data_IF_382105397945
#
_entry.id   IF_382105397945
#
_cell.length_a   1.000
_cell.length_b   1.000
_cell.length_c   1.000
_cell.angle_alpha   90.00
_cell.angle_beta   90.00
_cell.angle_gamma   90.00
#
_symmetry.space_group_name_H-M   'P 1'
#
loop_
_entity.id
_entity.type
_entity.pdbx_description
1 polymer ?
#
# COMPACT_ATOMS: atom_id res chain seq x y z
N UNK A 1 -17.90 -23.58 -9.18
CA UNK A 1 -16.27 -23.74 -8.75
C UNK A 1 -16.21 -22.49 -9.45
N UNK A 2 -15.06 -21.62 -9.11
CA UNK A 2 -14.12 -20.34 -10.10
C UNK A 2 -13.17 -20.86 -10.20
N UNK A 3 -12.61 -21.15 -11.10
CA UNK A 3 -11.20 -21.63 -12.05
C UNK A 3 -10.54 -20.14 -12.17
N UNK A 4 -9.12 -19.83 -11.98
CA UNK A 4 -7.94 -18.98 -12.75
C UNK A 4 -8.22 -18.99 -14.14
N UNK A 5 -8.07 -17.79 -14.62
CA UNK A 5 -8.02 -17.74 -15.71
C UNK A 5 -6.33 -17.60 -16.39
N UNK A 6 -5.84 -18.72 -16.49
CA UNK A 6 -4.40 -18.91 -16.62
C UNK A 6 -4.00 -18.54 -17.93
N UNK A 7 -4.90 -18.25 -18.76
CA UNK A 7 -4.53 -17.43 -20.37
C UNK A 7 -4.36 -15.93 -20.19
N UNK A 8 -4.99 -15.52 -19.15
CA UNK A 8 -4.71 -13.71 -18.05
C UNK A 8 -2.93 -13.67 -18.27
N UNK A 9 -2.09 -14.94 -18.11
CA UNK A 9 -0.75 -14.86 -18.10
C UNK A 9 -0.31 -13.50 -19.06
N UNK A 10 0.91 -13.08 -18.03
CA UNK A 10 1.26 -12.10 -19.12
C UNK A 10 0.33 -10.58 -19.87
N UNK A 11 -0.01 -10.40 -19.49
CA UNK A 11 -1.30 -9.46 -20.05
C UNK A 11 -1.29 -8.53 -18.40
N UNK A 12 -1.28 -7.24 -19.10
CA UNK A 12 -0.86 -6.14 -18.24
C UNK A 12 -2.44 -5.00 -18.30
N UNK A 13 -2.39 -4.48 -16.92
CA UNK A 13 -3.81 -3.93 -16.55
C UNK A 13 -3.12 -1.97 -16.00
N UNK A 14 -3.99 -1.72 -15.71
CA UNK A 14 -3.71 -0.31 -15.19
C UNK A 14 -3.02 0.92 -16.30
N UNK A 15 -3.09 1.95 -15.94
CA UNK A 15 -2.79 2.26 -14.71
C UNK A 15 -3.64 2.56 -13.64
N UNK A 16 -4.01 2.20 -12.61
CA UNK A 16 -4.51 2.11 -11.34
C UNK A 16 -4.15 3.62 -10.60
N UNK A 17 -5.08 4.92 -10.49
CA UNK A 17 -4.31 6.38 -10.10
C UNK A 17 -5.25 5.90 -8.68
N UNK A 18 -4.16 6.67 -7.10
CA UNK A 18 -4.29 6.88 -5.75
C UNK A 18 -3.72 7.48 -5.58
N UNK A 19 -5.04 8.72 -5.05
CA UNK A 19 -4.12 9.60 -4.24
C UNK A 19 -4.07 9.08 -2.71
N UNK A 20 -2.85 9.92 -1.51
CA UNK A 20 -2.53 9.96 -0.53
C UNK A 20 -2.18 11.24 0.29
N UNK A 21 -2.44 11.24 1.12
CA UNK A 21 -1.80 12.25 2.39
C UNK A 21 -1.19 12.12 3.19
N UNK A 22 -0.55 12.67 4.33
CA UNK A 22 -0.27 12.73 5.27
C UNK A 22 -1.58 11.78 6.13
N UNK A 23 -2.58 12.01 6.38
CA UNK A 23 -3.42 11.47 7.09
C UNK A 23 -3.16 10.10 6.93
N UNK A 24 -3.07 9.45 5.51
CA UNK A 24 -3.25 8.03 5.24
C UNK A 24 -1.56 7.41 5.76
N UNK A 25 -0.93 8.45 6.17
CA UNK A 25 0.29 7.71 6.48
C UNK A 25 0.39 7.56 7.86
N UNK A 26 -0.09 8.59 8.55
CA UNK A 26 -0.14 8.58 9.93
C UNK A 26 -0.89 7.41 10.42
N UNK A 27 -2.27 7.15 9.96
CA UNK A 27 -3.51 6.02 10.29
C UNK A 27 -2.56 4.68 9.86
N UNK A 28 -2.04 4.90 8.84
CA UNK A 28 -0.98 3.23 8.47
C UNK A 28 -0.32 3.29 9.65
N UNK A 29 0.87 4.28 10.15
CA UNK A 29 1.61 4.11 11.10
C UNK A 29 0.74 3.69 12.44
N UNK A 30 -0.37 4.12 12.90
CA UNK A 30 -1.25 3.78 13.95
C UNK A 30 -1.31 2.72 13.96
N UNK A 31 -1.98 2.01 13.08
CA UNK A 31 -2.07 0.55 12.95
C UNK A 31 -1.26 -0.19 12.83
N UNK A 32 -0.06 -0.12 12.90
CA UNK A 32 1.19 -0.69 12.84
C UNK A 32 1.95 -0.50 14.41
N UNK A 33 1.13 0.51 14.96
CA UNK A 33 1.28 0.01 16.40
C UNK A 33 2.51 1.76 16.76
N UNK A 34 2.52 2.48 15.96
CA UNK A 34 3.84 3.46 16.46
C UNK A 34 2.81 4.11 17.48
N UNK A 35 3.23 4.69 18.54
CA UNK A 35 3.00 5.80 19.54
C UNK A 35 2.50 5.02 20.14
N UNK A 36 2.17 3.58 20.47
CA UNK A 36 1.25 2.58 21.82
C UNK A 36 1.96 2.96 22.81
N UNK A 37 3.60 2.25 22.78
CA UNK A 37 4.14 2.61 23.88
C UNK A 37 4.67 3.66 24.47
N UNK A 38 3.83 5.01 24.04
CA UNK A 38 3.76 6.89 24.71
C UNK A 38 4.61 7.23 23.58
N UNK A 39 6.13 7.57 24.23
CA UNK A 39 6.85 8.77 22.84
C UNK A 39 7.36 8.24 22.08
N UNK A 40 7.18 6.83 21.71
CA UNK A 40 7.94 6.06 20.46
C UNK A 40 7.24 6.55 19.19
N UNK A 41 7.89 6.26 18.69
CA UNK A 41 7.72 6.42 16.92
C UNK A 41 6.46 7.97 16.88
N UNK A 42 6.66 8.68 16.71
CA UNK A 42 6.06 10.02 16.80
C UNK A 42 6.81 10.53 15.56
N UNK A 43 8.14 10.45 15.03
CA UNK A 43 8.21 10.88 14.14
C UNK A 43 7.38 9.89 12.51
N UNK A 44 6.58 8.92 12.80
CA UNK A 44 5.75 8.58 11.90
C UNK A 44 4.12 9.41 12.19
N UNK A 45 3.78 10.14 13.32
CA UNK A 45 2.88 10.08 13.33
C UNK A 45 2.19 11.45 13.65
N UNK A 46 3.58 12.30 13.65
CA UNK A 46 3.61 13.77 14.24
C UNK A 46 4.10 14.90 12.85
N UNK A 47 3.39 15.39 12.12
CA UNK A 47 3.75 16.17 10.94
C UNK A 47 4.14 17.58 11.20
N UNK A 48 3.85 18.02 12.29
CA UNK A 48 4.49 19.49 12.97
C UNK A 48 5.27 19.36 13.83
N UNK A 49 6.52 18.20 14.06
CA UNK A 49 7.51 18.14 14.95
C UNK A 49 8.38 19.30 14.40
N UNK A 50 8.95 19.93 15.09
CA UNK A 50 9.91 21.52 15.10
C UNK A 50 11.08 20.95 14.97
N UNK A 51 11.27 19.67 15.70
CA UNK A 51 12.79 19.01 16.07
C UNK A 51 12.95 18.55 15.00
N UNK A 52 11.67 17.77 14.41
CA UNK A 52 11.83 16.64 12.87
C UNK A 52 10.64 16.96 12.32
N UNK A 53 11.31 17.93 11.63
CA UNK A 53 10.65 18.98 10.59
C UNK A 53 9.60 18.04 9.47
N UNK A 54 9.85 16.75 9.15
CA UNK A 54 9.09 16.32 8.40
C UNK A 54 8.52 14.67 9.37
N UNK A 55 7.42 14.10 8.98
CA UNK A 55 7.06 13.00 8.74
C UNK A 55 8.17 12.01 8.19
N UNK A 56 8.09 11.22 8.69
CA UNK A 56 8.82 9.48 8.07
C UNK A 56 7.31 8.93 7.91
N UNK A 57 8.16 8.09 6.51
CA UNK A 57 7.01 7.42 5.91
C UNK A 57 7.40 6.01 6.39
N UNK A 58 6.44 4.74 6.74
CA UNK A 58 6.68 3.69 7.08
C UNK A 58 6.64 2.81 5.40
N UNK A 59 7.83 2.32 5.12
CA UNK A 59 8.27 1.61 3.78
C UNK A 59 6.87 1.05 3.60
N UNK A 60 6.12 0.04 4.14
CA UNK A 60 5.67 -0.60 3.96
C UNK A 60 3.93 -0.16 3.79
N UNK A 61 3.95 1.12 3.56
CA UNK A 61 2.96 2.33 3.26
C UNK A 61 2.68 2.06 1.78
N UNK A 62 4.04 1.70 1.05
CA UNK A 62 3.84 1.46 -0.12
C UNK A 62 2.50 -0.08 -0.66
N UNK A 63 3.20 -1.36 0.06
CA UNK A 63 2.03 -2.26 0.03
C UNK A 63 1.13 -2.32 0.32
N UNK A 64 0.26 -1.11 1.15
CA UNK A 64 -1.21 -0.70 1.45
C UNK A 64 -1.64 -0.19 0.21
N UNK A 65 -0.85 0.79 -0.65
CA UNK A 65 -1.26 1.54 -1.78
C UNK A 65 -1.52 0.29 -2.99
N UNK A 66 -1.03 -0.62 -2.70
CA UNK A 66 -0.84 -1.70 -3.71
C UNK A 66 -2.24 -3.00 -3.45
N UNK A 67 -2.80 -3.05 -2.38
CA UNK A 67 -3.39 -3.77 -1.84
C UNK A 67 -4.82 -2.90 -1.78
N UNK A 68 -4.55 -1.78 -1.20
CA UNK A 68 -6.26 -0.91 -1.16
C UNK A 68 -6.26 -0.55 -2.43
N UNK A 69 -5.38 -0.54 -3.55
CA UNK A 69 -6.02 -0.32 -4.88
C UNK A 69 -7.07 -1.33 -5.51
N UNK A 70 -7.83 -0.88 -6.37
CA UNK A 70 -8.89 -1.60 -6.85
C UNK A 70 -8.65 -2.83 -8.10
N UNK A 71 -7.26 -3.08 -8.19
CA UNK A 71 -6.88 -4.25 -8.75
C UNK A 71 -7.43 -5.36 -8.73
N UNK A 72 -7.56 -6.02 -7.53
CA UNK A 72 -8.13 -7.10 -7.45
C UNK A 72 -9.92 -6.74 -7.52
N UNK A 73 -10.65 -5.86 -7.42
CA UNK A 73 -11.62 -5.70 -7.59
C UNK A 73 -12.27 -5.64 -9.10
N UNK A 74 -11.07 -4.96 -9.88
CA UNK A 74 -11.38 -4.50 -11.22
C UNK A 74 -11.12 -6.10 -12.17
N UNK A 75 -9.97 -6.30 -12.07
CA UNK A 75 -9.59 -7.70 -13.06
C UNK A 75 -10.11 -8.86 -12.39
N UNK A 76 -11.13 -9.25 -13.33
CA UNK A 76 -11.58 -10.65 -13.33
C UNK A 76 -10.61 -11.93 -13.72
N UNK A 77 -9.51 -12.37 -13.32
CA UNK A 77 -9.10 -13.09 -13.53
C UNK A 77 -9.35 -14.47 -12.67
N UNK A 78 -10.83 -14.79 -12.79
CA UNK A 78 -11.40 -15.88 -11.65
C UNK A 78 -10.95 -16.42 -10.55
N UNK A 79 -10.76 -14.87 -9.80
CA UNK A 79 -10.07 -15.55 -8.25
C UNK A 79 -11.43 -15.49 -7.68
N UNK A 80 -11.56 -16.41 -6.57
CA UNK A 80 -12.41 -16.55 -5.68
C UNK A 80 -11.90 -16.24 -4.19
N UNK A 81 -12.37 -15.28 -3.94
CA UNK A 81 -12.15 -14.34 -2.64
C UNK A 81 -12.43 -15.73 -1.27
N UNK A 82 -13.56 -15.75 -1.23
CA UNK A 82 -13.57 -16.54 -0.17
C UNK A 82 -13.01 -18.22 0.06
N UNK A 83 -12.45 -18.71 -1.56
CA UNK A 83 -11.60 -19.70 -1.03
C UNK A 83 -10.26 -19.57 -1.32
N UNK A 84 -9.86 -18.36 -0.91
CA UNK A 84 -8.48 -18.07 -1.02
C UNK A 84 -8.18 -17.67 0.00
N UNK A 85 -6.32 -18.10 0.22
CA UNK A 85 -5.60 -17.33 1.42
C UNK A 85 -4.48 -16.73 0.72
N UNK A 86 -4.05 -15.25 1.56
CA UNK A 86 -3.03 -14.80 1.45
C UNK A 86 -1.90 -15.55 1.89
N UNK A 87 -1.02 -15.96 0.73
CA UNK A 87 0.31 -16.92 1.28
C UNK A 87 1.66 -15.95 1.51
N UNK A 88 1.70 -15.07 0.85
CA UNK A 88 2.65 -14.34 1.15
C UNK A 88 3.24 -13.12 -0.01
N UNK A 89 3.66 -11.92 -0.30
CA UNK A 89 4.39 -11.63 -1.19
C UNK A 89 5.79 -10.92 -1.33
N UNK A 90 6.37 -10.93 -2.09
CA UNK A 90 8.01 -9.73 -2.21
C UNK A 90 7.63 -8.43 -2.66
N UNK A 91 8.30 -8.15 -2.13
CA UNK A 91 8.32 -5.96 -2.33
C UNK A 91 9.87 -5.77 -2.36
N UNK A 92 9.91 -5.16 -3.58
CA UNK A 92 11.42 -4.51 -3.82
C UNK A 92 11.06 -3.02 -3.91
N UNK A 93 11.46 -2.02 -3.19
CA UNK A 93 11.44 -0.54 -3.16
C UNK A 93 12.68 0.00 -4.05
N UNK A 94 12.33 0.56 -5.08
CA UNK A 94 13.31 1.31 -6.15
C UNK A 94 14.19 2.33 -5.39
N UNK A 95 12.82 3.00 -4.90
CA UNK A 95 13.29 4.60 -3.86
C UNK A 95 12.03 4.84 -2.91
N UNK A 96 12.76 5.44 -1.69
CA UNK A 96 11.93 5.47 -0.60
C UNK A 96 10.44 6.74 -1.08
N UNK A 97 9.61 6.52 -0.24
CA UNK A 97 8.43 7.38 -0.25
C UNK A 97 8.76 8.42 0.58
N UNK A 98 8.94 9.68 0.44
CA UNK A 98 9.26 10.59 0.97
C UNK A 98 8.29 11.97 0.92
N UNK A 99 7.20 11.92 -0.11
CA UNK A 99 6.29 13.24 -0.17
C UNK A 99 5.46 12.18 0.74
N UNK A 100 4.77 13.64 1.30
CA UNK A 100 3.69 13.86 2.60
C UNK A 100 2.33 13.01 1.78
N UNK A 101 2.21 13.69 0.78
CA UNK A 101 1.03 13.88 -0.41
C UNK A 101 1.06 13.52 -1.54
N UNK A 102 0.61 12.79 -2.51
CA UNK A 102 0.81 12.10 -4.12
C UNK A 102 0.30 11.52 -4.53
N UNK A 103 0.20 11.59 -5.80
CA UNK A 103 -0.90 10.26 -6.34
C UNK A 103 -0.14 9.22 -6.89
N UNK A 104 -0.49 7.84 -6.67
CA UNK A 104 0.71 7.21 -7.19
C UNK A 104 -0.14 6.39 -8.29
N UNK A 105 0.47 5.43 -9.53
CA UNK A 105 0.22 4.66 -10.20
C UNK A 105 0.48 3.51 -10.01
N UNK A 106 -0.47 2.67 -9.45
CA UNK A 106 -0.31 0.96 -9.86
C UNK A 106 -0.60 0.28 -11.43
N UNK A 107 0.87 -0.35 -12.01
CA UNK A 107 0.42 -1.46 -13.03
C UNK A 107 0.53 -2.77 -12.58
N UNK A 108 -0.09 -3.46 -13.29
CA UNK A 108 -0.18 -4.93 -12.57
C UNK A 108 -0.18 -6.01 -13.83
N UNK A 109 0.69 -6.88 -14.21
CA UNK A 109 0.72 -7.89 -15.28
C UNK A 109 0.59 -9.11 -14.61
N UNK A 110 -0.10 -10.12 -14.81
CA UNK A 110 -0.19 -11.09 -14.51
C UNK A 110 0.69 -12.15 -15.38
#
# INVERSE_FOLDING_TARGET
MSRIKTEMVGQSFGPFVRDYTFRDLELFALGCGAGIDGLQDLIYLNEHDEREPRLKVLPMFGAMLIVDSEVTRVIDYGYNYAGSLHWGFDIRFHQPITKLSDHVETKVRL
#
